data_IF_984208869488
#
_entry.id   IF_984208869488
#
_cell.length_a   1.000
_cell.length_b   1.000
_cell.length_c   1.000
_cell.angle_alpha   90.00
_cell.angle_beta   90.00
_cell.angle_gamma   90.00
#
_symmetry.space_group_name_H-M   'P 1'
#
loop_
_entity.id
_entity.type
_entity.pdbx_description
1 polymer ?
#
# COMPACT_ATOMS: atom_id res chain seq x y z
N UNK A 1 16.94 14.49 0.99
CA UNK A 1 16.30 14.90 1.96
C UNK A 1 14.44 14.83 1.92
N UNK A 2 14.12 14.13 2.55
CA UNK A 2 12.69 13.72 2.04
C UNK A 2 11.85 14.87 2.72
N UNK A 3 10.69 15.39 2.16
CA UNK A 3 9.50 16.30 2.67
C UNK A 3 9.07 16.06 3.57
N UNK A 4 9.73 16.52 4.83
CA UNK A 4 9.17 16.28 6.11
C UNK A 4 7.76 16.63 6.57
N UNK A 5 7.02 18.02 5.68
CA UNK A 5 5.94 18.66 5.94
C UNK A 5 4.96 17.56 5.41
N UNK A 6 4.80 16.58 4.16
CA UNK A 6 4.15 15.66 3.79
C UNK A 6 4.24 14.67 4.93
N UNK A 7 5.05 14.32 5.34
CA UNK A 7 5.18 13.00 6.49
C UNK A 7 4.58 13.59 7.77
N UNK A 8 4.59 14.96 8.10
CA UNK A 8 3.87 15.36 9.23
C UNK A 8 2.50 15.47 8.89
N UNK A 9 1.49 15.87 7.78
CA UNK A 9 0.79 15.92 7.15
C UNK A 9 0.07 14.37 7.65
N UNK A 10 0.38 13.77 6.70
CA UNK A 10 0.15 12.31 6.84
C UNK A 10 0.34 11.52 8.56
N UNK A 11 1.16 12.16 8.92
CA UNK A 11 1.10 11.75 10.37
C UNK A 11 -0.12 11.82 11.23
N UNK A 12 -0.38 13.48 11.17
CA UNK A 12 -1.36 13.87 11.72
C UNK A 12 -2.77 13.49 11.64
N UNK A 13 -2.89 12.88 10.25
CA UNK A 13 -4.19 11.93 9.91
C UNK A 13 -3.82 10.36 10.73
N UNK A 14 -3.14 10.46 11.76
CA UNK A 14 -3.07 8.92 12.27
C UNK A 14 -4.21 9.26 13.39
N UNK A 15 -3.88 10.79 14.02
CA UNK A 15 -4.81 10.78 14.90
C UNK A 15 -6.19 11.44 14.76
N UNK A 16 -6.88 11.54 13.57
CA UNK A 16 -7.85 12.64 13.18
C UNK A 16 -8.51 10.96 12.48
N UNK A 17 -9.75 10.50 12.59
CA UNK A 17 -10.53 9.48 11.81
C UNK A 17 -10.54 9.71 10.77
N UNK A 18 -10.09 10.36 9.68
CA UNK A 18 -9.95 10.71 8.80
C UNK A 18 -9.42 9.89 7.56
N UNK A 19 -10.01 9.57 7.10
CA UNK A 19 -9.36 8.27 6.03
C UNK A 19 -10.02 8.64 4.40
N UNK A 20 -9.69 9.53 3.95
CA UNK A 20 -10.05 10.39 2.62
C UNK A 20 -9.91 9.48 1.46
N UNK A 21 -8.99 8.41 1.58
CA UNK A 21 -9.23 7.67 0.27
C UNK A 21 -9.78 6.21 0.13
N UNK A 22 -10.92 6.19 -0.11
CA UNK A 22 -12.15 5.39 -0.20
C UNK A 22 -11.89 4.39 -1.46
N UNK A 23 -11.57 2.54 -1.22
CA UNK A 23 -11.74 1.91 -2.08
C UNK A 23 -12.81 1.84 -2.83
N UNK A 24 -13.15 1.90 -4.05
CA UNK A 24 -14.59 1.97 -4.97
C UNK A 24 -15.22 0.01 -4.75
N UNK A 25 -13.68 -0.79 -5.01
CA UNK A 25 -14.18 -1.98 -4.79
C UNK A 25 -14.98 -2.54 -3.72
N UNK A 26 -14.56 -2.66 -2.27
CA UNK A 26 -14.81 -3.07 -1.34
C UNK A 26 -15.02 -2.08 -0.15
N UNK A 27 -15.12 -0.50 -0.45
CA UNK A 27 -15.55 0.67 0.38
C UNK A 27 -14.65 1.07 1.47
N UNK A 28 -13.35 0.31 1.44
CA UNK A 28 -12.06 0.36 2.39
C UNK A 28 -11.89 1.56 2.40
N UNK A 29 -11.19 2.40 3.68
CA UNK A 29 -10.65 3.30 3.56
C UNK A 29 -9.35 3.38 4.10
N UNK A 30 -8.43 4.74 3.72
CA UNK A 30 -7.05 5.04 3.77
C UNK A 30 -6.83 6.59 4.25
N UNK A 31 -6.06 6.50 5.01
CA UNK A 31 -5.38 8.07 5.52
C UNK A 31 -4.68 8.26 4.64
N UNK A 32 -3.73 7.43 3.97
CA UNK A 32 -2.86 7.73 2.61
C UNK A 32 -3.08 6.73 1.12
N UNK A 33 -2.67 7.83 0.33
CA UNK A 33 -3.39 7.59 -1.25
C UNK A 33 -2.33 5.89 -1.80
N UNK A 34 -1.07 5.75 -1.30
CA UNK A 34 -0.01 4.67 -1.71
C UNK A 34 -0.43 3.69 -0.69
N UNK A 35 -1.21 3.99 0.33
CA UNK A 35 -2.08 2.97 1.11
C UNK A 35 -3.21 1.88 -0.11
N UNK A 36 -4.26 3.02 -0.60
CA UNK A 36 -5.31 2.37 -0.85
C UNK A 36 -4.27 1.97 -2.37
N UNK A 37 -3.70 2.53 -2.94
CA UNK A 37 -3.33 1.86 -4.46
C UNK A 37 -2.37 0.56 -4.22
N UNK A 38 -1.79 0.39 -3.02
CA UNK A 38 -1.53 -1.19 -2.20
C UNK A 38 -2.26 -1.85 -2.27
N UNK A 39 -3.29 -1.35 -1.77
CA UNK A 39 -4.79 -2.20 -1.24
C UNK A 39 -5.52 -2.88 -2.57
N UNK A 40 -5.47 -1.75 -3.92
CA UNK A 40 -5.95 -2.03 -4.64
C UNK A 40 -5.51 -3.65 -6.00
N UNK A 41 -4.02 -3.41 -4.99
CA UNK A 41 -3.43 -4.60 -6.15
C UNK A 41 -3.96 -6.27 -4.96
N UNK A 42 -4.96 -5.67 -3.91
CA UNK A 42 -5.58 -7.18 -3.46
C UNK A 42 -6.42 -7.92 -3.89
N UNK A 43 -7.21 -6.70 -4.98
CA UNK A 43 -8.41 -7.10 -5.95
C UNK A 43 -7.86 -7.83 -6.83
N UNK A 44 -6.53 -7.63 -7.34
CA UNK A 44 -6.03 -8.47 -8.45
C UNK A 44 -5.42 -9.41 -8.13
N UNK A 45 -4.83 -10.51 -9.39
CA UNK A 45 -4.30 -11.59 -8.89
C UNK A 45 -3.21 -11.67 -9.47
N UNK A 46 -3.04 -10.15 -9.80
CA UNK A 46 -1.69 -9.86 -10.21
C UNK A 46 -0.44 -10.08 -9.37
N UNK A 47 0.90 -10.78 -9.61
CA UNK A 47 1.79 -11.42 -8.78
C UNK A 47 3.23 -10.57 -9.75
N UNK A 48 3.45 -9.46 -9.56
CA UNK A 48 4.56 -9.34 -10.50
C UNK A 48 5.85 -9.40 -10.01
N UNK A 49 6.10 -9.87 -8.68
CA UNK A 49 7.38 -9.84 -8.40
C UNK A 49 7.32 -11.01 -8.29
N UNK A 50 8.50 -11.78 -8.85
CA UNK A 50 8.69 -13.28 -8.71
C UNK A 50 10.35 -13.83 -8.10
N UNK A 51 9.95 -14.74 -7.21
CA UNK A 51 11.88 -14.75 -6.83
C UNK A 51 12.60 -15.82 -8.23
N UNK A 52 13.60 -16.00 -8.00
CA UNK A 52 14.24 -16.52 -9.42
C UNK A 52 14.73 -17.61 -9.26
N UNK A 53 14.94 -17.92 -7.60
CA UNK A 53 15.24 -18.89 -7.18
C UNK A 53 14.36 -20.67 -7.08
N UNK A 54 12.85 -19.97 -6.58
CA UNK A 54 11.88 -20.92 -6.30
C UNK A 54 10.89 -21.17 -7.30
N UNK A 55 10.70 -19.52 -7.69
CA UNK A 55 9.56 -19.21 -8.99
C UNK A 55 8.09 -18.90 -7.78
N UNK A 56 8.71 -18.83 -7.08
CA UNK A 56 7.02 -18.02 -6.12
C UNK A 56 6.90 -16.63 -6.48
N UNK A 57 5.41 -16.13 -6.73
CA UNK A 57 5.25 -14.95 -7.36
C UNK A 57 4.60 -14.33 -6.07
N UNK A 58 4.65 -12.78 -5.99
CA UNK A 58 4.18 -12.13 -4.49
C UNK A 58 3.79 -10.48 -4.90
N UNK A 59 2.47 -10.35 -4.49
CA UNK A 59 2.09 -9.09 -4.53
C UNK A 59 2.55 -7.15 -4.64
N UNK A 60 3.86 -7.98 -3.50
CA UNK A 60 4.17 -6.88 -3.16
C UNK A 60 6.34 -6.92 -3.35
N UNK A 61 6.62 -6.49 -3.50
CA UNK A 61 8.34 -6.18 -3.66
C UNK A 61 9.00 -6.47 -2.09
N UNK A 62 8.24 -5.64 -1.01
CA UNK A 62 8.68 -6.30 0.65
C UNK A 62 8.46 -7.35 0.64
N UNK A 63 7.22 -8.06 0.44
CA UNK A 63 7.13 -9.26 0.81
C UNK A 63 8.54 -10.42 -0.12
N UNK A 64 8.55 -10.31 -1.54
CA UNK A 64 9.76 -10.95 -1.93
C UNK A 64 11.02 -10.82 -1.35
N UNK A 65 11.23 -9.11 -0.61
CA UNK A 65 12.77 -9.20 -0.27
C UNK A 65 12.98 -9.95 0.96
N UNK A 66 11.75 -9.86 1.99
CA UNK A 66 11.25 -10.88 3.10
C UNK A 66 11.56 -12.66 3.05
N UNK A 67 10.64 -13.11 1.73
CA UNK A 67 10.86 -14.43 1.03
C UNK A 67 11.86 -15.10 1.32
#
# INVERSE_FOLDING_TARGET
>A
RVNHRSSLITHRRIHTSDMPYKCPDCGKSYRISNNLRRHRKTHTDERPYRCEECGKSFRHKSTLTIH
#
